data_IF_421743741208
#
_entry.id   IF_421743741208
#
_cell.length_a   1.000
_cell.length_b   1.000
_cell.length_c   1.000
_cell.angle_alpha   90.00
_cell.angle_beta   90.00
_cell.angle_gamma   90.00
#
_symmetry.space_group_name_H-M   'P 1'
#
loop_
_entity.id
_entity.type
_entity.pdbx_description
1 polymer ?
#
# COMPACT_ATOMS: atom_id res chain seq x y z
N UNK A 1 36.99 -39.63 -35.01
CA UNK A 1 37.58 -40.27 -34.26
C UNK A 1 38.82 -40.06 -33.04
N UNK A 2 38.89 -39.73 -31.93
CA UNK A 2 39.78 -39.69 -30.64
C UNK A 2 40.27 -38.73 -30.30
N UNK A 3 40.06 -38.04 -29.24
CA UNK A 3 39.92 -38.50 -28.31
C UNK A 3 39.90 -37.13 -27.02
N UNK A 4 38.90 -36.93 -26.46
CA UNK A 4 38.69 -36.10 -25.40
C UNK A 4 40.52 -36.05 -24.33
N UNK A 5 40.42 -35.30 -24.24
CA UNK A 5 41.15 -34.63 -22.57
C UNK A 5 41.68 -33.54 -22.89
N UNK A 6 41.11 -32.52 -21.62
CA UNK A 6 42.38 -31.80 -21.01
C UNK A 6 41.58 -31.10 -19.86
N UNK A 7 41.94 -31.34 -18.65
CA UNK A 7 41.40 -30.44 -17.81
C UNK A 7 41.35 -29.15 -17.70
N UNK A 8 41.29 -28.31 -17.27
CA UNK A 8 41.61 -27.14 -17.38
C UNK A 8 40.58 -26.45 -15.77
N UNK A 9 41.61 -26.80 -14.34
CA UNK A 9 41.50 -26.39 -13.47
C UNK A 9 41.41 -24.86 -13.21
N UNK A 10 39.86 -24.75 -12.76
CA UNK A 10 39.72 -23.03 -12.76
C UNK A 10 39.32 -22.90 -10.90
N UNK A 11 40.14 -23.03 -10.00
CA UNK A 11 39.43 -22.58 -8.77
C UNK A 11 39.12 -21.23 -9.36
N UNK A 12 38.19 -20.30 -8.89
CA UNK A 12 37.69 -19.62 -8.51
C UNK A 12 36.79 -19.65 -7.09
N UNK A 13 38.06 -19.31 -6.05
CA UNK A 13 37.89 -18.40 -4.69
C UNK A 13 37.65 -17.40 -4.93
N UNK A 14 36.05 -16.72 -5.16
CA UNK A 14 36.44 -15.16 -4.95
C UNK A 14 34.95 -14.74 -4.84
N UNK A 15 34.31 -14.14 -3.31
CA UNK A 15 33.22 -13.25 -2.75
C UNK A 15 31.88 -13.96 -3.49
N UNK A 16 31.11 -14.54 -2.26
CA UNK A 16 29.89 -14.28 -1.63
C UNK A 16 29.38 -12.92 -1.37
N UNK A 17 28.93 -11.93 -2.48
CA UNK A 17 28.49 -10.69 -2.33
C UNK A 17 27.07 -10.72 -1.03
N UNK A 18 27.50 -10.09 -0.70
CA UNK A 18 26.07 -10.37 0.71
C UNK A 18 25.45 -9.40 -0.15
N UNK A 19 23.86 -10.31 -0.46
CA UNK A 19 22.93 -9.35 -0.85
C UNK A 19 22.17 -8.43 0.03
N UNK A 20 23.23 -7.15 -0.26
CA UNK A 20 22.48 -5.88 0.67
C UNK A 20 21.11 -5.49 0.52
N UNK A 21 20.11 -6.13 0.74
CA UNK A 21 18.95 -5.76 1.28
C UNK A 21 19.09 -4.13 1.40
N UNK A 22 18.95 -3.42 0.32
CA UNK A 22 18.65 -2.10 0.11
C UNK A 22 17.40 -2.25 0.89
N UNK A 23 16.97 -2.11 1.79
CA UNK A 23 15.61 -1.29 2.74
C UNK A 23 15.87 0.02 2.21
N UNK A 24 14.99 0.05 1.16
CA UNK A 24 14.60 1.49 1.15
C UNK A 24 14.44 2.76 2.24
N UNK A 25 15.06 3.82 2.32
CA UNK A 25 14.34 4.52 3.41
C UNK A 25 13.13 4.89 2.83
N UNK A 26 12.23 4.26 3.79
CA UNK A 26 10.80 4.81 4.51
C UNK A 26 11.06 6.08 4.27
N UNK A 27 10.76 7.14 3.58
CA UNK A 27 10.27 7.82 4.05
C UNK A 27 9.53 8.38 4.86
N UNK A 28 9.74 8.39 6.14
CA UNK A 28 8.32 8.66 7.31
C UNK A 28 7.97 10.12 7.55
N UNK A 29 7.27 10.24 5.99
CA UNK A 29 7.23 11.72 5.52
C UNK A 29 5.47 11.61 7.11
N UNK A 30 6.00 12.40 8.23
CA UNK A 30 5.04 12.65 8.87
C UNK A 30 5.53 12.37 10.54
N UNK A 31 5.62 13.07 11.35
CA UNK A 31 6.53 12.40 12.64
C UNK A 31 5.74 11.48 13.68
N UNK A 32 6.00 11.31 14.66
CA UNK A 32 6.07 9.73 15.57
C UNK A 32 4.41 9.60 15.62
N UNK A 33 4.00 10.97 14.80
CA UNK A 33 1.95 10.88 15.29
C UNK A 33 1.36 10.20 14.18
N UNK A 34 2.16 9.56 12.78
CA UNK A 34 1.89 9.38 11.66
C UNK A 34 2.15 8.22 11.12
N UNK A 35 1.26 7.19 10.78
CA UNK A 35 1.32 6.02 9.85
C UNK A 35 1.14 5.88 8.50
N UNK A 36 1.75 5.90 7.85
CA UNK A 36 1.67 6.25 6.33
C UNK A 36 1.66 4.07 5.91
N UNK A 37 0.36 4.07 4.86
CA UNK A 37 -0.07 3.08 4.35
C UNK A 37 0.70 2.68 3.07
N UNK A 38 1.02 1.53 2.57
CA UNK A 38 0.91 1.43 1.33
C UNK A 38 0.19 1.89 0.37
N UNK A 39 0.14 2.31 -1.05
CA UNK A 39 -0.58 2.79 -1.85
C UNK A 39 -1.53 1.17 -2.00
N UNK A 40 -3.02 1.77 -1.88
CA UNK A 40 -4.32 0.90 -2.73
C UNK A 40 -4.66 1.15 -3.71
N UNK A 41 -4.17 0.22 -4.88
CA UNK A 41 -4.66 0.07 -6.14
C UNK A 41 -6.32 -0.66 -6.40
N UNK A 42 -7.52 -0.31 -6.35
CA UNK A 42 -8.57 -1.10 -6.85
C UNK A 42 -8.98 -1.03 -8.66
N UNK A 43 -9.78 -1.66 -9.01
CA UNK A 43 -10.30 -2.02 -10.09
C UNK A 43 -11.38 -1.09 -10.46
N UNK A 44 -11.98 -0.49 -11.17
CA UNK A 44 -13.26 0.12 -11.48
C UNK A 44 -14.44 -0.57 -12.51
N UNK A 45 -15.36 -0.39 -12.22
CA UNK A 45 -16.27 -1.63 -13.44
C UNK A 45 -15.57 -1.32 -14.30
N UNK A 46 -15.97 -2.37 -15.32
CA UNK A 46 -15.48 -2.42 -16.88
C UNK A 46 -17.16 -2.02 -17.40
N UNK A 47 -16.60 -0.93 -18.04
CA UNK A 47 -18.45 -0.32 -18.93
C UNK A 47 -17.60 -0.86 -20.43
N UNK A 48 -17.44 -1.91 -20.90
CA UNK A 48 -17.38 -2.67 -22.40
C UNK A 48 -16.24 -2.44 -23.01
N UNK A 49 -15.21 -2.88 -22.17
CA UNK A 49 -13.99 -3.58 -22.38
C UNK A 49 -12.68 -3.00 -21.67
N UNK A 50 -12.77 -2.06 -20.89
CA UNK A 50 -11.49 -1.27 -20.17
C UNK A 50 -12.05 -0.95 -18.67
N UNK A 51 -10.96 -1.83 -17.75
CA UNK A 51 -10.90 -1.28 -17.04
C UNK A 51 -10.59 -0.08 -16.29
N UNK A 52 -10.93 1.07 -15.09
CA UNK A 52 -9.85 1.89 -14.80
C UNK A 52 -9.22 1.51 -13.67
N UNK A 53 -8.26 1.87 -13.45
CA UNK A 53 -6.96 1.62 -12.39
C UNK A 53 -7.73 2.88 -10.98
N UNK A 54 -7.81 2.58 -9.93
CA UNK A 54 -8.18 3.81 -8.81
C UNK A 54 -7.21 3.61 -8.01
N UNK A 55 -5.75 3.90 -7.90
CA UNK A 55 -4.74 4.39 -6.92
C UNK A 55 -4.95 5.66 -5.67
N UNK A 56 -5.02 4.85 -4.65
CA UNK A 56 -5.07 5.61 -3.47
C UNK A 56 -4.24 6.18 -2.59
N UNK A 57 -3.18 6.68 -1.91
CA UNK A 57 -2.36 6.94 -1.22
C UNK A 57 -2.64 7.73 -0.11
N UNK A 58 -2.37 6.97 1.38
CA UNK A 58 -3.27 7.23 2.47
C UNK A 58 -2.23 6.87 3.57
N UNK A 59 -2.11 8.06 4.58
CA UNK A 59 -2.15 7.57 6.18
C UNK A 59 -3.27 8.07 7.28
N UNK A 60 -2.92 7.44 8.43
CA UNK A 60 -3.56 7.83 9.70
C UNK A 60 -2.48 8.68 10.70
N UNK A 61 -2.83 10.15 10.70
CA UNK A 61 -2.70 10.62 11.61
C UNK A 61 -3.19 10.28 13.07
N UNK A 62 -2.42 10.02 14.71
CA UNK A 62 -2.94 9.87 15.77
C UNK A 62 -2.12 10.92 16.72
N UNK A 63 -2.86 11.60 17.79
CA UNK A 63 -1.97 12.06 19.02
C UNK A 63 -1.46 11.46 19.68
N UNK A 64 -2.09 10.38 20.27
CA UNK A 64 -2.09 9.30 21.05
C UNK A 64 -1.18 8.08 20.96
N UNK A 65 0.37 8.34 21.43
CA UNK A 65 1.25 7.38 21.74
C UNK A 65 0.51 5.72 21.37
N UNK A 66 -0.26 5.60 22.54
CA UNK A 66 -1.00 4.04 22.82
C UNK A 66 -1.63 3.38 21.21
N UNK A 67 -2.43 4.41 20.78
CA UNK A 67 -3.42 4.37 19.76
C UNK A 67 -2.52 4.02 18.11
N UNK A 68 -1.05 4.98 18.40
CA UNK A 68 -0.21 4.79 17.24
C UNK A 68 0.29 3.09 17.22
N UNK A 69 0.86 2.30 18.46
CA UNK A 69 0.91 1.07 18.64
C UNK A 69 -0.18 0.00 18.31
N UNK A 70 -1.66 0.75 18.66
CA UNK A 70 -2.77 -0.40 18.21
C UNK A 70 -2.87 -0.09 17.13
N UNK A 71 -2.77 0.73 16.37
CA UNK A 71 -2.56 1.19 14.44
C UNK A 71 -1.66 0.52 14.14
N UNK A 72 -0.79 -0.12 14.26
CA UNK A 72 0.47 -0.61 13.75
C UNK A 72 0.60 -2.22 14.26
N UNK A 73 -0.42 -2.51 15.10
CA UNK A 73 -0.74 -3.94 15.33
C UNK A 73 -1.82 -4.26 14.44
N UNK A 74 -2.88 -3.23 14.34
CA UNK A 74 -3.71 -3.20 13.37
C UNK A 74 -3.88 -3.40 11.84
N UNK A 75 -2.55 -2.74 11.64
CA UNK A 75 -2.27 -2.52 9.95
C UNK A 75 -2.71 -3.14 9.19
N UNK A 76 -2.80 -4.94 9.06
CA UNK A 76 -2.79 -5.38 7.95
C UNK A 76 -4.55 -5.35 7.66
N UNK A 77 -5.25 -5.17 9.15
CA UNK A 77 -7.15 -4.89 9.54
C UNK A 77 -7.31 -4.31 8.38
N UNK A 78 -6.72 -2.85 9.01
CA UNK A 78 -6.74 -1.59 8.25
C UNK A 78 -6.66 -1.48 7.10
N UNK A 79 -5.94 -2.18 6.16
CA UNK A 79 -5.87 -2.52 5.12
C UNK A 79 -6.42 -3.20 4.22
N UNK A 80 -7.01 -4.45 4.56
CA UNK A 80 -8.25 -4.91 4.28
C UNK A 80 -9.18 -4.10 4.14
N UNK A 81 -10.04 -3.68 5.13
CA UNK A 81 -11.19 -2.98 5.17
C UNK A 81 -10.83 -1.62 4.15
N UNK A 82 -9.84 -1.18 4.11
CA UNK A 82 -9.30 0.22 3.29
C UNK A 82 -9.66 -0.39 1.93
N UNK A 83 -9.23 -1.55 1.46
CA UNK A 83 -9.04 -2.22 0.31
C UNK A 83 -10.57 -2.36 -0.24
N UNK A 84 -11.32 -2.97 0.81
CA UNK A 84 -12.68 -3.62 0.55
C UNK A 84 -13.92 -2.80 0.63
N UNK A 85 -13.55 -1.73 1.20
CA UNK A 85 -14.10 0.15 0.84
C UNK A 85 -13.90 1.04 -0.24
N UNK A 86 -12.97 1.09 -1.09
CA UNK A 86 -12.21 1.57 -1.96
C UNK A 86 -12.57 0.67 -3.31
N UNK A 87 -12.35 -0.70 -3.39
CA UNK A 87 -12.94 -1.60 -4.08
C UNK A 87 -14.56 -1.40 -4.18
N UNK A 88 -15.05 -1.00 -3.15
CA UNK A 88 -17.07 -0.74 -3.25
C UNK A 88 -17.27 0.51 -4.13
N UNK A 89 -16.35 1.09 -3.74
CA UNK A 89 -16.27 2.47 -4.32
C UNK A 89 -15.65 2.52 -5.84
N UNK A 90 -14.95 2.35 -6.60
CA UNK A 90 -14.74 2.15 -7.54
C UNK A 90 -15.41 0.93 -8.61
N UNK A 91 -15.76 0.02 -7.53
CA UNK A 91 -17.61 -0.45 -8.67
C UNK A 91 -18.17 0.08 -8.55
N UNK A 92 -18.65 1.23 -8.54
CA UNK A 92 -19.80 2.34 -8.98
C UNK A 92 -19.14 3.19 -9.67
N UNK A 93 -17.84 3.50 -10.18
CA UNK A 93 -17.26 4.65 -10.93
C UNK A 93 -17.06 3.71 -12.40
N UNK A 94 -17.21 4.47 -13.16
CA UNK A 94 -16.71 4.46 -14.92
C UNK A 94 -15.16 5.14 -15.06
N UNK A 95 -14.70 4.65 -15.56
CA UNK A 95 -12.71 5.71 -16.06
C UNK A 95 -12.98 6.70 -16.44
N UNK A 96 -14.61 6.94 -16.97
CA UNK A 96 -14.85 8.90 -16.83
C UNK A 96 -15.20 9.78 -15.74
N UNK A 97 -15.48 8.98 -14.26
CA UNK A 97 -16.26 9.29 -13.49
C UNK A 97 -15.43 9.91 -12.44
N UNK A 98 -15.94 11.19 -12.26
CA UNK A 98 -15.07 12.01 -11.35
C UNK A 98 -15.28 11.81 -9.86
N UNK A 99 -14.02 11.14 -8.86
CA UNK A 99 -13.83 10.71 -7.82
C UNK A 99 -14.45 11.85 -6.84
N UNK A 100 -15.05 11.39 -6.08
CA UNK A 100 -15.25 12.10 -4.73
C UNK A 100 -14.46 12.17 -3.51
N UNK A 101 -13.55 13.21 -3.62
CA UNK A 101 -12.74 12.52 -2.12
C UNK A 101 -13.40 12.92 -0.98
N UNK A 102 -14.10 13.24 -0.77
CA UNK A 102 -14.83 13.86 0.61
C UNK A 102 -15.68 12.33 0.74
N UNK A 103 -16.36 12.04 -0.49
CA UNK A 103 -16.95 10.08 0.01
C UNK A 103 -15.85 9.54 0.03
N UNK A 104 -14.84 9.12 -0.21
CA UNK A 104 -13.79 8.17 0.21
C UNK A 104 -13.42 8.24 1.96
N UNK A 105 -12.90 9.97 2.25
CA UNK A 105 -12.26 10.40 3.03
C UNK A 105 -13.15 10.08 4.22
N UNK A 106 -14.74 10.37 4.29
CA UNK A 106 -15.34 9.85 5.24
C UNK A 106 -15.84 8.44 4.84
N UNK A 107 -15.72 7.51 4.14
CA UNK A 107 -16.23 6.48 4.51
C UNK A 107 -14.77 5.53 4.65
N UNK A 108 -13.14 6.22 4.18
CA UNK A 108 -12.20 5.63 5.39
C UNK A 108 -12.08 5.69 6.83
N UNK A 109 -12.51 6.95 6.92
CA UNK A 109 -12.76 7.66 8.35
C UNK A 109 -13.37 6.56 9.64
N UNK A 110 -14.05 5.99 8.84
CA UNK A 110 -16.06 5.37 9.21
C UNK A 110 -15.32 3.77 9.21
N UNK A 111 -14.42 3.22 8.29
CA UNK A 111 -13.62 2.34 8.63
C UNK A 111 -12.22 2.11 9.52
N UNK A 112 -11.86 3.48 9.67
CA UNK A 112 -11.32 3.43 11.06
C UNK A 112 -11.52 3.53 12.36
N UNK A 113 -12.48 4.41 12.54
CA UNK A 113 -12.83 4.71 13.50
C UNK A 113 -14.16 3.31 14.34
N UNK A 114 -14.45 2.48 12.99
CA UNK A 114 -15.26 1.16 13.52
C UNK A 114 -13.85 -0.14 14.05
N UNK A 115 -12.78 0.06 13.26
CA UNK A 115 -11.78 -0.90 13.54
C UNK A 115 -11.09 -0.70 14.85
N UNK A 116 -10.78 0.82 15.31
CA UNK A 116 -9.94 1.40 16.56
C UNK A 116 -10.96 0.89 17.33
N UNK A 117 -12.27 1.19 17.36
CA UNK A 117 -13.18 1.21 18.47
C UNK A 117 -13.68 2.51 19.21
N UNK A 118 -12.41 3.42 18.68
CA UNK A 118 -12.57 4.93 19.08
C UNK A 118 -12.40 5.42 18.42
N UNK A 119 -13.09 7.34 18.43
CA UNK A 119 -12.19 8.06 17.90
C UNK A 119 -10.96 8.93 17.95
N UNK A 120 -10.28 8.92 17.18
CA UNK A 120 -8.66 9.80 17.44
C UNK A 120 -7.58 9.56 16.35
N UNK A 121 -7.91 9.01 15.06
CA UNK A 121 -7.15 8.45 13.89
C UNK A 121 -7.82 9.41 13.15
N UNK A 122 -7.34 10.26 12.67
CA UNK A 122 -7.38 11.18 11.06
C UNK A 122 -6.79 10.41 9.85
N UNK A 123 -7.76 9.81 9.14
CA UNK A 123 -7.55 9.40 7.59
C UNK A 123 -6.76 10.70 6.66
N UNK A 124 -5.89 10.46 6.64
CA UNK A 124 -5.15 11.48 5.25
C UNK A 124 -4.45 11.12 4.09
N UNK A 125 -5.53 11.99 3.16
CA UNK A 125 -5.45 11.38 2.10
C UNK A 125 -4.51 11.91 0.74
N UNK A 126 -3.25 11.17 0.55
CA UNK A 126 -1.99 12.00 0.20
C UNK A 126 -2.57 12.52 -1.54
N UNK A 127 -2.72 11.61 -2.16
CA UNK A 127 -3.14 11.24 -3.68
C UNK A 127 -3.93 10.26 -4.18
N UNK A 128 -4.82 10.64 -5.44
CA UNK A 128 -6.28 9.69 -5.96
C UNK A 128 -5.77 10.07 -7.01
N UNK A 129 -5.27 8.86 -7.90
CA UNK A 129 -5.43 8.89 -9.28
C UNK A 129 -6.14 7.69 -10.17
N UNK A 130 -6.69 8.03 -10.78
CA UNK A 130 -8.04 7.39 -12.01
C UNK A 130 -7.98 7.55 -13.10
N UNK A 131 -7.27 5.95 -13.74
CA UNK A 131 -6.77 6.09 -15.43
C UNK A 131 -7.72 4.99 -15.92
#
# INVERSE_FOLDING_TARGET
MIRRQFLALAAATGLIAPVAFASEPKKKGGGENYTQFKTINVFTEASRRRHGTLSVDMGLYCEDAKLVEQIKLYQPRLQDAYVARLQAYAGTLNSTAMVNTDFIAMQLQSATDAILGRKGAKVLLGTILLN
#
